data_IF_840079005449
#
_entry.id   IF_840079005449
#
_cell.length_a   1.000
_cell.length_b   1.000
_cell.length_c   1.000
_cell.angle_alpha   90.00
_cell.angle_beta   90.00
_cell.angle_gamma   90.00
#
_symmetry.space_group_name_H-M   'P 1'
#
loop_
_entity.id
_entity.type
_entity.pdbx_description
1 polymer ?
#
# COMPACT_ATOMS: atom_id res chain seq x y z
N UNK A 1 -5.73 21.34 -13.60
CA UNK A 1 -4.17 21.31 -13.16
C UNK A 1 -4.13 21.09 -11.59
N UNK A 2 -4.35 20.42 -11.12
CA UNK A 2 -4.10 20.08 -9.70
C UNK A 2 -2.57 20.09 -9.43
N UNK A 3 -2.06 21.31 -9.17
CA UNK A 3 -0.69 20.80 -8.46
C UNK A 3 -0.57 20.17 -7.03
N UNK A 4 0.07 19.32 -6.91
CA UNK A 4 -0.23 18.08 -6.13
C UNK A 4 1.43 18.98 -5.28
N UNK A 5 0.70 20.30 -4.28
CA UNK A 5 2.24 20.65 -3.46
C UNK A 5 2.43 20.59 -2.33
N UNK A 6 4.00 19.49 -2.38
CA UNK A 6 4.62 19.16 -1.09
C UNK A 6 5.06 20.43 -0.45
N UNK A 7 4.67 21.13 0.77
CA UNK A 7 5.17 22.32 1.22
C UNK A 7 7.06 21.86 1.58
N UNK A 8 7.91 23.06 0.66
CA UNK A 8 9.74 22.59 1.15
C UNK A 8 9.89 22.91 2.23
N UNK A 9 9.27 22.98 3.00
CA UNK A 9 9.52 22.89 4.55
C UNK A 9 9.49 21.45 4.70
N UNK A 10 8.72 20.33 4.37
CA UNK A 10 8.47 19.43 5.27
C UNK A 10 10.16 18.18 3.87
N UNK A 11 10.28 18.92 3.42
CA UNK A 11 11.25 18.13 2.09
C UNK A 11 12.89 18.38 2.63
N UNK A 12 13.31 17.19 2.16
CA UNK A 12 14.58 17.03 2.96
C UNK A 12 15.26 17.17 1.41
N UNK A 13 16.22 18.59 1.53
CA UNK A 13 17.11 18.96 0.45
C UNK A 13 18.39 18.40 0.79
N UNK A 14 19.02 17.61 -0.03
CA UNK A 14 20.27 16.33 0.00
C UNK A 14 21.26 17.83 -0.69
N UNK A 15 22.32 18.53 -0.32
CA UNK A 15 23.62 18.55 -0.72
C UNK A 15 24.87 18.05 -0.99
N UNK A 16 24.33 16.59 -0.46
CA UNK A 16 25.59 15.50 -0.60
C UNK A 16 25.03 14.34 -1.17
N UNK A 17 23.80 14.44 -1.72
CA UNK A 17 23.33 12.60 -2.73
C UNK A 17 22.66 13.59 -3.79
N UNK A 18 22.78 12.93 -5.30
CA UNK A 18 21.75 13.22 -6.45
C UNK A 18 20.29 12.88 -6.10
N UNK A 19 19.20 13.63 -6.62
CA UNK A 19 17.93 13.48 -6.77
C UNK A 19 17.75 11.53 -7.02
N UNK A 20 16.91 10.68 -7.04
CA UNK A 20 16.89 9.69 -7.10
C UNK A 20 16.42 9.59 -8.26
N UNK A 21 17.45 8.43 -8.94
CA UNK A 21 17.02 8.38 -10.45
C UNK A 21 16.51 6.71 -11.39
N UNK A 22 15.58 6.49 -11.75
CA UNK A 22 15.48 5.15 -12.41
C UNK A 22 15.33 5.18 -13.99
N UNK A 23 16.23 4.55 -14.21
CA UNK A 23 15.73 4.00 -15.75
C UNK A 23 15.07 2.82 -16.09
N UNK A 24 14.11 2.51 -16.69
CA UNK A 24 13.63 1.20 -16.95
C UNK A 24 13.66 1.27 -18.86
N UNK A 25 13.63 -0.17 -19.37
CA UNK A 25 13.38 -0.40 -20.33
C UNK A 25 12.26 -1.17 -20.73
N UNK A 26 11.41 -1.21 -21.19
CA UNK A 26 9.88 -1.31 -21.45
C UNK A 26 10.17 -2.35 -22.58
N UNK A 27 9.46 -3.32 -22.82
CA UNK A 27 8.71 -4.55 -23.71
C UNK A 27 7.73 -4.50 -23.39
N UNK A 28 6.94 -4.37 -23.97
CA UNK A 28 5.03 -4.57 -24.04
C UNK A 28 4.53 -4.39 -23.03
N UNK A 29 5.04 -2.99 -22.69
CA UNK A 29 4.09 -2.36 -21.33
C UNK A 29 4.66 -3.39 -19.75
N UNK A 30 6.11 -4.08 -20.05
CA UNK A 30 6.42 -4.72 -18.80
C UNK A 30 7.78 -4.27 -18.82
N UNK A 31 8.34 -4.10 -17.35
CA UNK A 31 9.82 -3.91 -17.40
C UNK A 31 10.76 -4.64 -17.59
N UNK A 32 11.67 -5.12 -19.04
CA UNK A 32 12.53 -5.98 -19.33
C UNK A 32 14.02 -5.82 -18.50
N UNK A 33 13.85 -4.56 -18.53
CA UNK A 33 15.54 -4.11 -17.43
C UNK A 33 14.79 -2.81 -17.18
N UNK A 34 16.06 -2.82 -15.75
CA UNK A 34 16.07 -1.57 -14.33
C UNK A 34 17.36 -1.21 -13.48
N UNK A 35 17.30 0.10 -13.95
CA UNK A 35 18.70 0.97 -13.79
C UNK A 35 18.09 1.30 -12.44
N UNK A 36 18.88 1.25 -10.78
CA UNK A 36 18.49 2.55 -10.04
C UNK A 36 19.79 3.23 -9.37
N UNK A 37 19.84 4.46 -9.47
CA UNK A 37 20.70 5.08 -8.84
C UNK A 37 19.77 5.80 -7.17
N UNK A 38 19.46 5.41 -6.35
CA UNK A 38 18.19 5.71 -5.18
C UNK A 38 18.63 5.61 -4.02
N UNK A 39 19.44 5.07 -3.70
CA UNK A 39 19.88 4.50 -2.36
C UNK A 39 20.71 5.63 -1.41
N UNK A 40 21.59 6.33 -2.67
CA UNK A 40 22.24 7.70 -2.09
C UNK A 40 21.47 8.89 -1.41
N UNK A 41 19.76 8.99 -2.04
CA UNK A 41 19.38 10.55 -1.43
C UNK A 41 18.32 9.23 -0.68
N UNK A 42 18.12 8.29 -0.13
CA UNK A 42 17.03 7.69 0.49
C UNK A 42 17.69 7.22 1.56
N UNK A 43 19.23 7.08 1.93
CA UNK A 43 20.02 7.31 2.94
C UNK A 43 20.31 8.52 3.81
N UNK A 44 19.82 9.40 3.24
CA UNK A 44 19.75 10.56 3.87
C UNK A 44 18.44 11.29 4.49
N UNK A 45 17.32 10.64 4.30
CA UNK A 45 16.00 10.33 5.66
C UNK A 45 16.46 9.46 6.37
N UNK A 46 16.89 9.88 7.45
CA UNK A 46 17.73 9.41 8.86
C UNK A 46 16.78 9.61 9.88
N UNK A 47 16.86 8.77 11.44
CA UNK A 47 15.79 8.50 12.26
C UNK A 47 16.14 10.51 12.32
N UNK A 48 17.15 10.80 13.02
CA UNK A 48 17.51 11.96 12.92
C UNK A 48 16.96 13.20 12.37
N UNK A 49 16.35 12.84 10.94
CA UNK A 49 15.77 13.89 10.58
C UNK A 49 14.03 14.07 9.81
N UNK A 50 13.95 12.85 10.41
CA UNK A 50 12.39 12.51 11.05
C UNK A 50 11.74 13.14 12.13
N UNK A 51 13.24 12.72 12.83
CA UNK A 51 12.69 13.43 14.42
C UNK A 51 12.94 14.96 14.55
N UNK A 52 13.37 15.90 13.94
CA UNK A 52 13.57 17.32 14.06
C UNK A 52 12.14 17.78 13.25
N UNK A 53 11.42 16.78 12.59
CA UNK A 53 10.21 17.06 11.91
C UNK A 53 9.22 15.90 12.38
N UNK A 54 9.38 15.41 13.86
CA UNK A 54 7.89 15.13 14.79
C UNK A 54 6.25 16.24 14.76
N UNK A 55 6.89 17.34 14.53
CA UNK A 55 5.50 18.37 14.49
C UNK A 55 4.65 18.03 13.36
N UNK A 56 5.09 17.14 12.28
CA UNK A 56 3.94 16.79 10.99
C UNK A 56 3.69 15.69 11.31
N UNK A 57 3.97 14.90 12.24
CA UNK A 57 3.00 13.87 12.74
C UNK A 57 1.58 14.41 14.06
N UNK A 58 1.45 15.27 14.14
CA UNK A 58 1.06 15.86 15.01
C UNK A 58 -1.04 16.44 14.30
N UNK A 59 -0.73 16.75 13.24
CA UNK A 59 -1.96 16.84 12.58
C UNK A 59 -2.52 15.70 11.30
N UNK A 60 -1.99 15.11 11.06
CA UNK A 60 -2.24 13.83 9.84
C UNK A 60 -3.33 12.63 10.84
N UNK A 61 -3.99 12.08 9.97
CA UNK A 61 -4.96 11.04 9.66
C UNK A 61 -4.24 9.69 9.59
N UNK A 62 -3.32 9.77 8.83
CA UNK A 62 -2.27 8.83 8.36
C UNK A 62 -1.05 8.92 8.24
N UNK A 63 0.12 8.16 8.20
CA UNK A 63 1.33 8.18 8.03
C UNK A 63 1.44 7.15 6.94
N UNK A 64 1.83 7.34 5.59
CA UNK A 64 2.25 6.31 4.92
C UNK A 64 3.92 6.04 4.22
N UNK A 65 4.22 4.97 4.22
CA UNK A 65 5.45 4.63 4.11
C UNK A 65 5.98 3.31 3.38
N UNK A 66 6.84 4.18 2.38
CA UNK A 66 7.03 2.61 0.97
C UNK A 66 8.91 2.32 2.14
N UNK A 67 8.91 1.02 1.48
CA UNK A 67 10.00 -0.06 1.52
C UNK A 67 11.38 1.03 1.78
N UNK A 68 11.20 1.97 0.78
CA UNK A 68 12.51 2.27 0.43
C UNK A 68 13.33 2.69 1.75
N UNK A 69 12.69 3.83 2.82
CA UNK A 69 13.54 3.93 3.81
C UNK A 69 14.05 3.27 4.67
N UNK A 70 15.09 3.32 5.34
CA UNK A 70 16.07 2.80 6.09
C UNK A 70 15.21 2.03 7.39
N UNK A 71 15.56 0.80 7.79
CA UNK A 71 15.19 0.13 8.45
C UNK A 71 14.81 0.76 10.20
N UNK A 72 15.94 1.47 10.74
CA UNK A 72 15.83 2.22 11.93
C UNK A 72 15.56 3.71 11.78
N UNK A 73 15.36 4.22 10.21
CA UNK A 73 14.18 5.28 10.16
C UNK A 73 12.84 5.29 9.67
N UNK A 74 12.62 3.98 9.59
CA UNK A 74 10.94 3.66 9.42
C UNK A 74 10.50 3.11 11.02
N UNK A 75 11.33 2.68 11.89
CA UNK A 75 11.11 2.44 13.43
C UNK A 75 11.03 3.85 14.41
N UNK A 76 11.70 4.76 13.97
CA UNK A 76 11.50 6.21 13.94
C UNK A 76 10.25 6.83 13.52
N UNK A 77 9.73 6.35 12.25
CA UNK A 77 8.58 7.02 11.88
C UNK A 77 7.61 6.20 12.63
N UNK A 78 7.68 4.50 12.66
CA UNK A 78 6.24 3.98 13.59
C UNK A 78 6.34 3.92 15.40
N UNK A 79 7.61 4.95 15.71
CA UNK A 79 7.53 5.29 17.25
C UNK A 79 6.80 6.71 16.96
N UNK A 80 7.01 7.36 16.59
CA UNK A 80 6.85 9.04 16.91
C UNK A 80 5.40 8.98 16.18
N UNK A 81 4.40 7.66 15.44
CA UNK A 81 3.48 7.56 14.78
C UNK A 81 2.42 7.16 15.87
N UNK A 82 3.07 6.30 16.50
CA UNK A 82 2.38 5.54 17.95
C UNK A 82 2.09 6.66 19.07
N UNK A 83 3.50 7.57 19.20
CA UNK A 83 3.07 8.67 20.18
C UNK A 83 2.07 9.60 20.32
N UNK A 84 1.91 9.96 18.94
CA UNK A 84 0.94 10.95 18.10
C UNK A 84 -0.35 9.77 17.73
N UNK A 85 -1.04 8.66 18.60
CA UNK A 85 -1.80 7.64 18.43
C UNK A 85 -2.04 7.53 16.67
N UNK A 86 -1.29 8.05 15.73
CA UNK A 86 -1.50 8.38 13.84
C UNK A 86 -1.26 6.25 13.67
N UNK A 87 -2.73 6.22 12.34
CA UNK A 87 -2.28 5.33 11.91
C UNK A 87 -1.15 5.17 10.90
N UNK A 88 -0.47 4.14 10.98
CA UNK A 88 0.79 3.81 9.86
C UNK A 88 0.27 2.91 8.89
N UNK A 89 0.58 3.25 7.54
CA UNK A 89 0.14 2.40 6.26
C UNK A 89 1.45 1.70 5.84
N UNK A 90 2.10 0.75 5.57
CA UNK A 90 3.01 0.19 5.00
C UNK A 90 2.92 -0.46 3.59
N UNK A 91 3.79 -0.08 2.51
CA UNK A 91 4.12 -0.93 1.23
C UNK A 91 5.15 -0.97 1.02
N UNK A 92 5.25 -2.38 1.36
CA UNK A 92 7.19 -2.62 0.58
C UNK A 92 7.60 -2.34 -0.36
N UNK A 93 7.07 -2.02 -1.76
CA UNK A 93 7.63 -2.02 -2.89
C UNK A 93 8.54 -2.73 -3.77
N UNK A 94 9.20 -3.57 -3.14
CA UNK A 94 9.58 -4.96 -3.69
C UNK A 94 9.79 -6.03 -2.39
N UNK A 95 9.89 -7.01 -2.79
CA UNK A 95 10.40 -8.39 -1.76
C UNK A 95 11.54 -8.16 -0.82
N UNK A 96 12.30 -7.40 -1.47
CA UNK A 96 13.40 -7.28 -0.58
C UNK A 96 13.30 -6.25 0.63
N UNK A 97 12.57 -5.49 0.42
CA UNK A 97 11.75 -4.66 1.73
C UNK A 97 11.05 -5.10 2.74
N UNK A 98 10.13 -6.20 2.13
CA UNK A 98 9.59 -7.17 3.16
C UNK A 98 10.46 -7.63 4.78
N UNK A 99 12.05 -7.86 4.21
CA UNK A 99 12.91 -8.13 5.42
C UNK A 99 13.03 -7.03 6.08
N UNK A 100 12.23 -5.94 6.09
CA UNK A 100 12.46 -5.18 7.02
C UNK A 100 11.59 -5.09 8.31
N UNK A 101 10.67 -5.80 7.66
CA UNK A 101 9.89 -5.76 8.82
C UNK A 101 9.96 -7.03 9.95
N UNK A 102 10.15 -6.59 11.26
CA UNK A 102 10.25 -7.29 12.35
C UNK A 102 8.95 -7.22 13.18
N UNK A 103 8.86 -7.84 13.83
CA UNK A 103 7.80 -8.32 15.46
C UNK A 103 7.18 -6.84 15.92
N UNK A 104 8.25 -5.94 16.06
CA UNK A 104 7.65 -4.75 16.37
C UNK A 104 7.10 -3.80 15.77
N UNK A 105 8.10 -3.90 14.59
CA UNK A 105 7.39 -2.72 13.68
C UNK A 105 6.28 -3.45 13.01
N UNK A 106 5.65 -4.56 12.87
CA UNK A 106 4.34 -4.83 12.26
C UNK A 106 3.26 -5.00 13.41
N UNK A 107 3.57 -5.02 14.68
CA UNK A 107 2.47 -4.21 15.64
C UNK A 107 2.41 -2.76 15.59
N UNK A 108 3.17 -1.99 14.88
CA UNK A 108 3.08 -0.43 15.19
C UNK A 108 2.42 -0.33 13.96
N UNK A 109 1.77 -1.13 12.75
CA UNK A 109 1.77 -1.14 11.43
C UNK A 109 -0.04 -1.17 11.88
N UNK A 110 -0.85 -0.10 11.06
CA UNK A 110 -2.33 0.12 10.93
C UNK A 110 -2.58 -0.67 9.44
N UNK A 111 -1.94 -0.95 8.72
CA UNK A 111 -2.10 -0.63 7.34
C UNK A 111 -1.20 -1.59 6.70
N UNK A 112 -0.98 -2.85 6.17
CA UNK A 112 -0.25 -3.28 5.42
C UNK A 112 -0.48 -3.70 4.02
N UNK A 113 0.48 -3.53 2.67
CA UNK A 113 -0.38 -3.70 1.05
C UNK A 113 0.70 -4.35 0.21
N UNK A 114 1.21 -5.58 0.85
CA UNK A 114 2.21 -6.68 0.16
C UNK A 114 1.45 -6.77 -1.73
N UNK A 115 2.23 -6.97 -2.48
CA UNK A 115 1.73 -7.92 -3.46
C UNK A 115 1.77 -9.15 -3.36
N UNK A 116 1.83 -10.21 -4.24
CA UNK A 116 1.50 -11.45 -4.28
C UNK A 116 3.07 -11.86 -3.90
N UNK A 117 3.97 -11.15 -4.43
CA UNK A 117 5.62 -12.25 -4.77
C UNK A 117 6.24 -11.44 -3.00
N UNK A 118 5.82 -10.43 -2.76
CA UNK A 118 5.79 -9.72 -1.21
C UNK A 118 5.26 -10.23 0.09
N UNK A 119 4.19 -10.43 0.15
CA UNK A 119 3.16 -11.32 0.28
C UNK A 119 3.90 -13.18 0.86
N UNK A 120 4.42 -13.62 -0.46
CA UNK A 120 4.71 -14.84 0.04
C UNK A 120 6.17 -15.12 0.51
N UNK A 121 7.22 -13.61 0.76
CA UNK A 121 8.15 -13.30 1.61
C UNK A 121 7.81 -13.17 2.73
N UNK A 122 6.98 -12.35 2.79
CA UNK A 122 6.22 -12.28 4.25
C UNK A 122 5.46 -13.34 5.11
N UNK A 123 4.96 -14.08 4.43
CA UNK A 123 5.08 -15.85 4.82
C UNK A 123 6.20 -16.86 5.01
N UNK A 124 7.11 -16.50 4.64
CA UNK A 124 8.10 -16.95 4.88
C UNK A 124 9.39 -16.80 6.09
N UNK A 125 9.27 -15.19 5.85
CA UNK A 125 10.26 -14.55 7.35
C UNK A 125 8.88 -15.00 8.62
N UNK A 126 7.63 -15.54 8.72
CA UNK A 126 7.07 -15.07 9.73
C UNK A 126 6.42 -16.47 10.03
N UNK A 127 7.09 -17.63 9.14
CA UNK A 127 6.74 -18.83 9.37
C UNK A 127 5.27 -19.14 9.35
N UNK A 128 4.77 -18.60 8.07
CA UNK A 128 3.31 -18.91 7.40
C UNK A 128 3.50 -20.21 6.65
N UNK A 129 2.30 -21.29 6.94
CA UNK A 129 2.45 -22.40 6.27
C UNK A 129 2.40 -22.05 4.55
N UNK A 130 3.14 -22.69 3.83
CA UNK A 130 3.03 -22.50 2.56
C UNK A 130 1.84 -22.39 1.77
N UNK A 131 1.36 -21.61 1.21
CA UNK A 131 0.26 -21.39 0.48
C UNK A 131 0.07 -22.05 -0.50
N UNK A 132 -0.96 -23.30 -1.51
CA UNK A 132 -1.20 -23.66 -2.96
C UNK A 132 -0.98 -22.11 -3.61
N UNK A 133 -0.36 -22.87 -4.88
CA UNK A 133 0.03 -21.79 -5.98
C UNK A 133 -1.43 -21.49 -6.70
N UNK A 134 -2.58 -22.36 -6.88
CA UNK A 134 -4.01 -22.23 -7.34
C UNK A 134 -4.66 -21.57 -6.60
N UNK A 135 -4.00 -21.10 -5.17
CA UNK A 135 -4.70 -20.08 -4.16
C UNK A 135 -5.00 -18.55 -4.77
N UNK A 136 -3.87 -18.28 -5.26
CA UNK A 136 -3.32 -17.02 -5.87
C UNK A 136 -3.61 -16.99 -7.47
N UNK A 137 -4.44 -17.74 -8.24
CA UNK A 137 -5.50 -17.85 -9.42
C UNK A 137 -6.26 -16.79 -9.36
N UNK A 138 -7.03 -16.63 -8.40
CA UNK A 138 -8.05 -15.93 -8.12
C UNK A 138 -8.57 -15.20 -6.88
N UNK A 139 -8.90 -13.59 -6.32
CA UNK A 139 -8.24 -13.07 -5.46
C UNK A 139 -9.83 -13.86 -4.36
N UNK A 140 -10.64 -14.54 -5.24
CA UNK A 140 -11.67 -15.18 -4.17
C UNK A 140 -11.10 -16.70 -3.52
N UNK A 141 -10.63 -16.84 -4.19
CA UNK A 141 -9.60 -18.43 -4.03
C UNK A 141 -8.82 -18.19 -2.92
N UNK A 142 -8.25 -16.98 -2.92
CA UNK A 142 -7.53 -17.27 -1.56
C UNK A 142 -8.37 -16.43 -0.51
N UNK A 143 -9.20 -15.68 -0.82
CA UNK A 143 -10.47 -15.32 0.37
C UNK A 143 -10.57 -16.64 0.93
N UNK A 144 -11.39 -17.45 0.06
CA UNK A 144 -11.85 -18.78 0.51
C UNK A 144 -10.48 -19.47 1.36
N UNK A 145 -9.83 -19.81 0.88
CA UNK A 145 -8.38 -20.60 1.70
C UNK A 145 -8.00 -19.71 2.58
N UNK A 146 -8.29 -18.46 3.56
CA UNK A 146 -8.12 -18.09 4.55
C UNK A 146 -9.47 -18.55 5.30
N UNK A 147 -10.78 -18.07 4.70
CA UNK A 147 -11.83 -18.11 5.55
C UNK A 147 -12.08 -19.12 6.00
N UNK A 148 -11.03 -20.54 5.33
CA UNK A 148 -11.07 -21.71 5.98
C UNK A 148 -10.65 -22.34 6.87
N UNK A 149 -9.46 -21.49 7.22
CA UNK A 149 -8.33 -21.61 7.72
C UNK A 149 -7.85 -20.53 9.41
N UNK A 150 -9.20 -20.40 9.76
CA UNK A 150 -9.11 -19.30 11.02
C UNK A 150 -7.87 -19.06 11.52
N UNK A 151 -7.01 -20.67 12.36
CA UNK A 151 -5.48 -20.43 12.64
C UNK A 151 -4.87 -19.78 11.86
N UNK A 152 -4.66 -20.04 10.36
CA UNK A 152 -3.62 -19.44 9.85
C UNK A 152 -4.01 -17.87 9.67
N UNK A 153 -5.24 -17.50 9.28
CA UNK A 153 -5.86 -16.26 9.04
C UNK A 153 -5.20 -15.33 10.33
N UNK A 154 -5.61 -15.63 11.71
CA UNK A 154 -4.92 -15.08 13.12
C UNK A 154 -3.29 -14.92 12.84
N UNK A 155 -2.59 -15.98 12.48
CA UNK A 155 -1.16 -15.88 12.35
C UNK A 155 -0.68 -14.87 11.10
N UNK A 156 -1.39 -14.71 10.41
CA UNK A 156 -1.13 -13.86 9.40
C UNK A 156 -1.39 -12.06 9.49
N UNK A 157 -2.24 -11.98 11.05
CA UNK A 157 -2.71 -10.57 11.25
C UNK A 157 -1.94 -10.33 12.71
N UNK A 158 -0.74 -10.51 12.95
CA UNK A 158 0.01 -9.73 14.25
C UNK A 158 -0.55 -8.58 14.40
N UNK A 159 -0.59 -8.43 16.05
CA UNK A 159 -1.01 -7.31 16.55
C UNK A 159 -1.55 -6.36 16.22
N UNK A 160 -1.39 -5.08 16.11
CA UNK A 160 -2.28 -3.86 15.81
C UNK A 160 -2.59 -3.92 14.33
N UNK A 161 -2.04 -4.48 13.48
CA UNK A 161 -2.68 -4.80 11.87
C UNK A 161 -4.37 -4.43 12.38
N UNK A 162 -5.16 -3.61 11.51
CA UNK A 162 -6.07 -3.13 11.24
C UNK A 162 -6.66 -3.94 9.88
N UNK A 163 -5.90 -3.42 9.02
CA UNK A 163 -6.10 -3.20 7.15
C UNK A 163 -4.77 -4.09 7.06
N UNK A 164 -5.08 -5.74 6.03
CA UNK A 164 -3.82 -6.12 5.76
C UNK A 164 -4.31 -6.30 3.99
N UNK A 165 -3.83 -5.70 2.96
CA UNK A 165 -4.45 -6.11 1.45
C UNK A 165 -3.10 -6.73 0.94
N UNK A 166 -3.63 -7.79 -0.13
CA UNK A 166 -2.87 -8.57 -0.81
C UNK A 166 -2.99 -8.11 -2.32
N UNK A 167 -2.17 -7.06 -2.77
CA UNK A 167 -2.66 -7.21 -4.61
C UNK A 167 -2.31 -8.42 -5.40
N UNK A 168 -3.12 -8.93 -6.20
CA UNK A 168 -2.58 -10.06 -7.10
C UNK A 168 -2.99 -10.51 -8.57
N UNK A 169 -2.69 -8.63 -9.01
CA UNK A 169 -2.67 -8.41 -10.44
C UNK A 169 -3.80 -8.36 -11.12
N UNK A 170 -3.64 -8.90 -11.67
CA UNK A 170 -4.94 -9.74 -12.88
C UNK A 170 -5.72 -10.53 -12.18
N UNK A 171 -5.23 -10.89 -11.40
CA UNK A 171 -6.60 -12.35 -10.42
C UNK A 171 -6.93 -11.33 -9.38
N UNK A 172 -6.65 -9.83 -9.04
CA UNK A 172 -7.72 -9.44 -8.24
C UNK A 172 -6.86 -8.51 -7.02
N UNK A 173 -7.68 -8.62 -5.99
CA UNK A 173 -7.28 -7.92 -4.68
C UNK A 173 -7.70 -8.98 -3.37
N UNK A 174 -7.22 -9.10 -2.11
CA UNK A 174 -7.84 -9.45 -1.31
C UNK A 174 -7.58 -8.49 0.41
N UNK A 175 -8.64 -8.25 1.13
CA UNK A 175 -8.25 -7.52 2.20
C UNK A 175 -9.05 -8.10 3.16
N UNK A 176 -7.93 -7.83 4.22
CA UNK A 176 -8.50 -8.16 5.27
C UNK A 176 -8.59 -7.80 6.69
N UNK A 177 -9.26 -7.42 7.20
CA UNK A 177 -9.64 -6.06 8.45
C UNK A 177 -9.68 -6.81 9.49
N UNK A 178 -9.44 -6.42 10.39
CA UNK A 178 -9.63 -6.34 11.81
C UNK A 178 -11.15 -5.40 11.72
N UNK A 179 -11.76 -6.30 12.82
CA UNK A 179 -13.58 -6.09 12.92
C UNK A 179 -13.48 -4.94 14.25
N UNK A 180 -13.82 -3.77 13.94
CA UNK A 180 -14.11 -2.49 15.25
C UNK A 180 -14.75 -3.58 16.07
N UNK A 181 -16.04 -4.11 16.26
CA UNK A 181 -17.13 -4.97 17.17
C UNK A 181 -16.13 -5.44 18.33
N UNK A 182 -15.39 -6.46 17.11
CA UNK A 182 -14.68 -7.65 17.82
C UNK A 182 -13.46 -7.74 17.54
N UNK A 183 -12.06 -7.11 18.13
CA UNK A 183 -10.77 -7.34 17.63
C UNK A 183 -10.28 -8.54 17.35
N UNK A 184 -10.76 -9.72 17.70
CA UNK A 184 -10.50 -11.13 17.23
C UNK A 184 -11.03 -11.86 16.09
N UNK A 185 -11.94 -10.91 15.57
CA UNK A 185 -12.80 -11.68 14.34
C UNK A 185 -11.91 -10.83 12.77
N UNK A 186 -11.54 -11.40 12.03
CA UNK A 186 -10.87 -11.21 11.16
C UNK A 186 -11.99 -10.89 9.79
N UNK A 187 -12.41 -10.12 9.23
CA UNK A 187 -12.95 -10.01 8.03
C UNK A 187 -12.53 -10.55 6.55
N UNK A 188 -12.99 -10.70 6.18
CA UNK A 188 -11.95 -11.16 4.51
C UNK A 188 -13.01 -10.81 3.14
N UNK A 189 -12.64 -9.56 2.77
CA UNK A 189 -13.52 -9.15 1.45
C UNK A 189 -12.65 -9.43 0.43
N UNK A 190 -12.71 -10.23 -0.89
CA UNK A 190 -12.21 -9.83 -1.98
C UNK A 190 -12.73 -9.17 -3.46
N UNK A 191 -12.50 -8.90 -4.03
CA UNK A 191 -12.57 -7.95 -5.64
C UNK A 191 -11.73 -8.70 -6.86
N UNK A 192 -12.32 -8.95 -7.70
CA UNK A 192 -11.60 -9.50 -8.98
C UNK A 192 -11.30 -7.97 -9.76
N UNK A 193 -10.01 -8.51 -10.48
CA UNK A 193 -9.78 -7.07 -11.00
C UNK A 193 -10.53 -6.46 -12.24
N UNK A 194 -10.96 -5.01 -12.11
CA UNK A 194 -12.05 -4.94 -13.16
C UNK A 194 -11.65 -4.62 -14.30
N UNK A 195 -12.60 -4.73 -15.63
CA UNK A 195 -12.47 -4.86 -16.75
C UNK A 195 -12.18 -3.83 -17.25
N UNK A 196 -11.12 -3.40 -17.77
CA UNK A 196 -10.58 -2.15 -18.39
C UNK A 196 -10.34 -2.00 -20.27
N UNK A 197 -10.33 -1.13 -20.78
CA UNK A 197 -10.42 -1.28 -22.10
C UNK A 197 -9.22 -1.39 -22.52
N UNK A 198 -8.22 -0.99 -22.15
CA UNK A 198 -6.49 -1.04 -22.35
C UNK A 198 -5.41 -1.49 -21.67
N UNK A 199 -4.79 -2.27 -21.70
CA UNK A 199 -3.28 -2.53 -20.54
C UNK A 199 -2.25 -1.78 -21.50
N UNK A 200 -1.68 -0.76 -20.90
CA UNK A 200 -0.90 0.06 -21.37
C UNK A 200 0.69 -0.10 -20.61
N UNK A 201 0.86 -0.16 -19.11
CA UNK A 201 2.13 -0.13 -18.28
C UNK A 201 0.98 -0.45 -16.78
N UNK A 202 2.37 -1.59 -16.35
CA UNK A 202 1.56 -1.75 -14.85
C UNK A 202 2.54 -0.87 -13.67
N UNK A 203 3.26 -0.14 -14.34
CA UNK A 203 4.37 1.00 -13.66
C UNK A 203 3.25 2.08 -12.89
N UNK A 204 3.31 2.17 -11.10
CA UNK A 204 2.12 2.79 -10.49
C UNK A 204 0.87 2.28 -10.04
N UNK A 205 0.92 1.20 -10.75
CA UNK A 205 -0.63 0.88 -10.66
C UNK A 205 -0.69 0.70 -8.80
N UNK A 206 0.00 -0.20 -8.25
CA UNK A 206 0.14 -0.29 -6.64
C UNK A 206 0.09 0.93 -5.78
N UNK A 207 0.78 1.35 -6.39
CA UNK A 207 0.77 3.21 -5.60
C UNK A 207 -0.69 3.65 -5.90
N UNK A 208 -1.20 3.57 -7.01
CA UNK A 208 -1.98 4.38 -7.12
C UNK A 208 -3.68 3.50 -6.78
N UNK A 209 -3.36 2.24 -6.57
CA UNK A 209 -4.58 1.60 -5.64
C UNK A 209 -4.35 2.33 -4.22
N UNK A 210 -2.76 2.13 -3.61
CA UNK A 210 -3.06 2.64 -2.25
C UNK A 210 -3.62 3.76 -2.09
N UNK A 211 -3.30 4.27 -2.90
CA UNK A 211 -3.67 6.17 -3.07
C UNK A 211 -5.14 6.57 -2.62
N UNK A 212 -5.59 5.32 -3.86
CA UNK A 212 -7.37 5.78 -4.02
C UNK A 212 -8.20 4.82 -2.62
N UNK A 213 -7.62 3.84 -2.21
CA UNK A 213 -7.83 3.15 -0.84
C UNK A 213 -7.62 3.59 0.39
N UNK A 214 -6.61 4.32 0.29
CA UNK A 214 -6.54 4.92 2.01
C UNK A 214 -7.22 6.14 1.94
N UNK A 215 -7.24 6.94 0.60
CA UNK A 215 -8.32 8.72 0.62
C UNK A 215 -9.72 8.04 0.64
N UNK A 216 -10.25 6.96 0.07
CA UNK A 216 -11.62 6.45 0.40
C UNK A 216 -11.53 6.03 2.01
N UNK A 217 -11.09 5.51 2.55
CA UNK A 217 -10.85 5.14 4.15
C UNK A 217 -10.91 6.26 5.07
N UNK A 218 -9.78 7.22 4.87
CA UNK A 218 -9.72 8.54 5.72
C UNK A 218 -11.45 9.65 5.26
N UNK A 219 -11.90 9.17 4.22
CA UNK A 219 -13.60 10.01 4.17
C UNK A 219 -14.17 8.89 4.74
N UNK A 220 -14.99 7.99 5.78
CA UNK A 220 -15.64 6.70 6.30
C UNK A 220 -15.92 6.11 5.25
N UNK A 221 -15.73 6.00 4.34
CA UNK A 221 -16.08 4.67 3.51
C UNK A 221 -15.97 3.49 4.07
N UNK A 222 -16.67 2.49 3.68
CA UNK A 222 -16.40 1.25 4.20
C UNK A 222 -15.34 0.39 3.68
N UNK A 223 -15.16 -0.88 3.67
CA UNK A 223 -13.92 -1.77 3.01
C UNK A 223 -14.27 -1.93 1.43
N UNK A 224 -15.63 -2.22 1.38
CA UNK A 224 -16.14 -2.58 -0.25
C UNK A 224 -15.92 -1.50 -1.38
N UNK A 225 -16.18 -0.04 -0.66
CA UNK A 225 -16.12 0.98 -1.39
C UNK A 225 -14.59 1.86 -1.42
N UNK A 226 -14.15 1.19 -0.28
CA UNK A 226 -12.42 1.42 -0.42
C UNK A 226 -11.71 0.49 -1.63
N UNK A 227 -12.25 -0.70 -1.84
CA UNK A 227 -11.09 -1.48 -2.80
C UNK A 227 -11.71 -1.11 -3.83
N UNK A 228 -12.76 -0.65 -4.21
CA UNK A 228 -13.29 0.09 -5.12
C UNK A 228 -12.64 1.06 -6.04
N UNK A 229 -12.41 2.54 -4.48
CA UNK A 229 -11.55 3.41 -5.34
C UNK A 229 -10.31 2.88 -5.27
N UNK A 230 -9.66 2.45 -4.93
CA UNK A 230 -7.96 1.33 -5.00
C UNK A 230 -8.14 0.94 -6.73
N UNK A 231 -9.31 -0.11 -6.79
CA UNK A 231 -9.34 -0.56 -8.17
C UNK A 231 -9.05 0.55 -9.54
N UNK A 232 -10.19 1.38 -9.09
CA UNK A 232 -10.46 2.19 -9.73
C UNK A 232 -9.13 3.49 -10.46
N UNK A 233 -8.63 3.55 -9.60
CA UNK A 233 -7.65 4.47 -9.80
C UNK A 233 -6.34 3.98 -10.07
N UNK A 234 -6.08 2.66 -9.61
CA UNK A 234 -5.04 1.68 -10.24
C UNK A 234 -5.21 1.16 -11.71
N UNK A 235 -6.50 1.17 -12.28
CA UNK A 235 -7.10 1.18 -13.41
C UNK A 235 -7.29 1.97 -14.52
N UNK A 236 -6.80 3.57 -13.77
CA UNK A 236 -6.40 4.49 -14.49
C UNK A 236 -4.79 4.80 -14.96
N UNK A 237 -4.02 4.09 -13.84
CA UNK A 237 -2.77 3.71 -13.96
C UNK A 237 -2.59 3.29 -14.76
N UNK A 238 -3.01 1.81 -15.06
CA UNK A 238 -2.88 0.64 -16.05
C UNK A 238 -3.34 1.42 -17.74
N UNK A 239 -4.27 1.98 -17.72
CA UNK A 239 -4.03 2.49 -18.89
C UNK A 239 -3.51 3.76 -19.81
N UNK A 240 -2.53 4.19 -18.45
CA UNK A 240 -1.78 5.19 -18.74
C UNK A 240 -0.13 4.58 -19.26
N UNK A 241 0.79 5.53 -19.44
CA UNK A 241 2.10 5.60 -19.59
C UNK A 241 2.59 6.21 -18.15
N UNK A 242 2.12 7.53 -17.95
CA UNK A 242 2.55 8.07 -16.74
C UNK A 242 2.14 7.17 -15.48
N UNK A 243 2.64 7.31 -14.15
CA UNK A 243 2.45 6.29 -13.29
C UNK A 243 1.49 6.45 -12.55
N UNK A 244 1.34 7.94 -12.54
CA UNK A 244 -0.17 8.72 -12.20
C UNK A 244 -0.81 9.85 -13.21
N UNK A 245 -1.66 9.37 -13.79
CA UNK A 245 -2.50 9.91 -14.76
C UNK A 245 -3.33 11.00 -14.31
N UNK A 246 -3.23 12.09 -15.04
CA UNK A 246 -4.07 12.96 -14.61
C UNK A 246 -5.65 12.98 -14.95
N UNK A 247 -6.36 11.53 -15.37
CA UNK A 247 -7.57 11.32 -15.65
C UNK A 247 -7.52 10.82 -13.58
N UNK A 248 -6.92 10.72 -13.19
CA UNK A 248 -6.94 10.19 -11.60
C UNK A 248 -8.12 11.56 -10.83
N UNK A 249 -9.30 11.34 -10.53
CA UNK A 249 -9.93 12.49 -10.53
C UNK A 249 -10.93 11.89 -9.23
N UNK A 250 -11.59 12.61 -8.14
CA UNK A 250 -12.75 12.44 -7.53
C UNK A 250 -14.10 11.94 -8.28
N UNK A 251 -14.24 12.60 -9.78
CA UNK A 251 -15.31 12.27 -9.76
C UNK A 251 -15.46 11.05 -10.84
N UNK A 252 -13.96 10.89 -11.57
CA UNK A 252 -13.61 9.81 -12.01
C UNK A 252 -13.75 8.41 -11.39
N UNK A 253 -13.03 8.75 -9.77
CA UNK A 253 -13.43 7.24 -9.24
C UNK A 253 -14.72 7.32 -8.26
N UNK A 254 -15.54 8.31 -7.99
CA UNK A 254 -16.83 8.10 -6.93
C UNK A 254 -17.66 7.17 -8.56
N UNK A 255 -17.34 7.38 -9.98
CA UNK A 255 -18.06 7.23 -11.21
C UNK A 255 -19.47 7.71 -11.19
N UNK A 256 -20.30 8.26 -12.41
CA UNK A 256 -21.39 8.90 -12.59
C UNK A 256 -22.51 7.89 -11.97
N UNK A 257 -22.68 8.85 -11.00
CA UNK A 257 -24.03 8.88 -9.92
C UNK A 257 -23.99 8.04 -8.61
N UNK A 258 -23.60 8.61 -7.80
CA UNK A 258 -23.95 8.57 -6.32
C UNK A 258 -24.93 9.45 -6.90
N UNK A 259 -26.16 8.77 -6.67
CA UNK A 259 -27.64 9.20 -6.51
C UNK A 259 -27.63 9.93 -5.13
N UNK A 260 -27.80 11.20 -5.06
CA UNK A 260 -27.89 12.08 -3.88
C UNK A 260 -29.19 11.47 -3.40
N UNK A 261 -29.29 10.96 -2.20
CA UNK A 261 -29.99 10.08 -1.09
C UNK A 261 -30.83 11.41 -0.48
N UNK A 262 -31.72 12.70 -0.96
CA UNK A 262 -31.97 13.50 -0.40
C UNK A 262 -33.21 13.41 -0.20
N UNK A 263 -33.10 13.10 1.60
CA UNK A 263 -34.25 13.45 2.37
C UNK A 263 -33.52 13.25 3.91
#
# INVERSE_FOLDING_TARGET
>A
MGLYFVPEDQLIVSKAAPTASYLSVNVNGNIAHGYSSIEPIIRQITPKEVLKRRHFFEDVDCVVSDGNINQDTFREVCSISHEFQKKVWFDPTDISKVDRLDKDILNQLWGFSPNKNEFKRYCDIFNIPQIDESAFSKSEYLADYFAQRISLTKGLFPGNIHKFLITLGEAGVVLFSRSEVNPDVIEIRSKECPQFEKFISASGAGDSFNSGFITSYLRGNDDDISLQWGQRTAASSLQSLETVPDTISLDAIRGVKEAKVTA
#
